data_IF_735390749373
#
_entry.id   IF_735390749373
#
_cell.length_a   1.000
_cell.length_b   1.000
_cell.length_c   1.000
_cell.angle_alpha   90.00
_cell.angle_beta   90.00
_cell.angle_gamma   90.00
#
_symmetry.space_group_name_H-M   'P 1'
#
loop_
_entity.id
_entity.type
_entity.pdbx_description
1 polymer ?
#
# COMPACT_ATOMS: atom_id res chain seq x y z
N UNK A 1 -1.47 2.42 13.10
CA UNK A 1 -0.77 1.93 12.39
C UNK A 1 -0.36 3.39 11.62
N UNK A 2 1.47 3.19 11.08
CA UNK A 2 2.01 4.32 10.76
C UNK A 2 1.72 4.23 9.06
N UNK A 3 0.78 4.88 8.42
CA UNK A 3 0.82 4.92 7.05
C UNK A 3 2.41 5.55 6.75
N UNK A 4 2.93 5.00 5.37
CA UNK A 4 4.22 5.28 4.73
C UNK A 4 3.50 5.93 3.43
N UNK A 5 3.60 6.91 3.20
CA UNK A 5 3.22 8.02 1.99
C UNK A 5 3.97 7.44 0.86
N UNK A 6 3.84 7.08 -0.43
CA UNK A 6 4.07 7.06 -1.31
C UNK A 6 4.55 7.73 -2.45
N UNK A 7 5.91 8.03 -2.27
CA UNK A 7 6.59 9.11 -2.51
C UNK A 7 6.51 8.94 -4.73
N UNK A 8 6.47 9.99 -5.08
CA UNK A 8 6.53 10.55 -6.56
C UNK A 8 7.08 9.77 -7.53
N UNK A 9 8.62 8.95 -7.16
CA UNK A 9 8.82 7.86 -8.43
C UNK A 9 8.05 6.79 -8.23
N UNK A 10 7.64 6.12 -7.20
CA UNK A 10 6.58 4.90 -7.14
C UNK A 10 5.42 5.29 -7.78
N UNK A 11 5.01 6.63 -7.68
CA UNK A 11 3.04 6.99 -7.85
C UNK A 11 3.32 7.08 -9.73
N UNK A 12 4.77 7.46 -10.08
CA UNK A 12 5.21 7.60 -11.56
C UNK A 12 5.15 6.48 -12.39
N UNK A 13 6.01 5.82 -11.75
CA UNK A 13 6.01 4.59 -12.39
C UNK A 13 4.62 3.58 -12.46
N UNK A 14 4.08 3.76 -10.91
CA UNK A 14 2.53 3.17 -11.01
C UNK A 14 1.63 3.45 -12.39
N UNK A 15 1.80 5.12 -12.18
CA UNK A 15 0.64 5.97 -13.61
C UNK A 15 0.97 5.48 -14.97
N UNK A 16 3.04 4.79 -14.94
CA UNK A 16 3.19 4.45 -16.73
C UNK A 16 2.53 3.12 -16.82
N UNK A 17 2.96 2.53 -15.77
CA UNK A 17 2.34 0.37 -16.25
C UNK A 17 0.72 1.10 -16.88
N UNK A 18 -0.26 2.20 -15.70
CA UNK A 18 -1.61 2.15 -16.08
C UNK A 18 -1.94 3.10 -17.46
N UNK A 19 -0.84 3.48 -17.66
CA UNK A 19 -1.22 4.50 -19.09
C UNK A 19 -0.83 3.31 -20.27
N UNK A 20 -0.19 2.00 -20.40
CA UNK A 20 0.66 1.73 -20.58
C UNK A 20 -0.78 0.37 -21.52
N UNK A 21 -1.49 0.43 -20.08
CA UNK A 21 -2.63 -0.89 -19.97
C UNK A 21 -4.19 0.30 -21.41
N UNK A 22 -3.83 0.84 -20.32
CA UNK A 22 -5.38 2.28 -21.10
C UNK A 22 -4.93 2.28 -22.36
N UNK A 23 -3.40 2.44 -23.22
CA UNK A 23 -2.57 2.58 -23.99
C UNK A 23 -2.91 1.13 -24.70
N UNK A 24 -2.90 0.24 -24.56
CA UNK A 24 -3.21 -1.03 -25.37
C UNK A 24 -4.55 -1.25 -25.15
N UNK A 25 -5.58 -1.57 -24.34
CA UNK A 25 -6.99 -1.13 -24.65
C UNK A 25 -7.55 -0.45 -25.79
N UNK A 26 -6.95 1.03 -26.12
CA UNK A 26 -7.53 2.12 -26.74
C UNK A 26 -6.66 1.74 -28.10
N UNK A 27 -5.78 1.09 -28.29
CA UNK A 27 -4.85 0.77 -29.69
C UNK A 27 -5.86 -0.66 -29.97
N UNK A 28 -6.08 -1.31 -29.15
CA UNK A 28 -7.05 -2.51 -29.97
C UNK A 28 -8.04 -2.07 -30.26
N UNK A 29 -8.98 -1.06 -29.21
CA UNK A 29 -10.44 -0.58 -29.69
C UNK A 29 -10.15 0.09 -31.04
N UNK A 30 -9.20 0.82 -31.23
CA UNK A 30 -8.96 1.75 -32.23
C UNK A 30 -9.32 0.58 -33.99
N UNK A 31 -8.49 -0.73 -33.49
CA UNK A 31 -7.87 -1.24 -34.43
C UNK A 31 -9.65 -1.61 -35.01
N UNK A 32 -9.95 -2.47 -34.02
CA UNK A 32 -10.97 -3.30 -33.93
C UNK A 32 -12.74 -1.95 -34.57
N UNK A 33 -12.41 -0.95 -34.07
CA UNK A 33 -13.94 0.26 -34.50
C UNK A 33 -13.38 0.71 -35.71
N UNK A 34 -12.00 0.96 -36.28
CA UNK A 34 -11.80 1.39 -37.26
C UNK A 34 -12.89 1.47 -38.74
N UNK A 35 -12.79 0.26 -38.77
CA UNK A 35 -13.93 -0.48 -40.00
C UNK A 35 -15.14 -0.01 -39.79
N UNK A 36 -15.78 0.88 -38.53
CA UNK A 36 -16.72 0.92 -38.73
C UNK A 36 -17.96 1.97 -39.11
N UNK A 37 -16.85 2.76 -39.80
CA UNK A 37 -17.15 4.51 -39.84
C UNK A 37 -17.23 5.45 -39.08
N UNK A 38 -18.40 6.11 -39.28
CA UNK A 38 -18.63 7.29 -38.08
C UNK A 38 -19.26 6.17 -36.98
N UNK A 39 -19.46 5.15 -36.76
CA UNK A 39 -20.18 4.63 -35.51
C UNK A 39 -18.97 4.11 -34.35
N UNK A 40 -18.45 3.29 -35.65
CA UNK A 40 -16.98 3.10 -34.66
C UNK A 40 -16.07 4.71 -33.76
N UNK A 41 -16.23 5.50 -34.66
CA UNK A 41 -15.84 7.12 -34.20
C UNK A 41 -16.18 7.37 -32.74
N UNK A 42 -17.73 7.07 -33.26
CA UNK A 42 -18.61 7.43 -31.72
C UNK A 42 -18.43 6.36 -30.59
N UNK A 43 -18.31 5.00 -30.55
CA UNK A 43 -17.81 4.22 -29.63
C UNK A 43 -16.38 4.31 -29.23
N UNK A 44 -15.62 4.87 -30.18
CA UNK A 44 -14.05 4.76 -29.55
C UNK A 44 -13.86 5.63 -28.69
N UNK A 45 -15.10 7.41 -28.99
CA UNK A 45 -14.70 8.43 -28.22
C UNK A 45 -15.41 8.15 -26.93
N UNK A 46 -16.54 7.31 -26.47
CA UNK A 46 -17.29 6.63 -25.67
C UNK A 46 -16.23 6.04 -24.90
N UNK A 47 -15.75 4.81 -25.35
CA UNK A 47 -14.82 3.76 -24.56
C UNK A 47 -13.22 4.75 -24.10
N UNK A 48 -13.38 5.63 -25.26
CA UNK A 48 -11.82 6.49 -23.99
C UNK A 48 -12.76 7.17 -23.31
N UNK A 49 -13.11 7.70 -23.69
CA UNK A 49 -14.28 8.32 -21.96
C UNK A 49 -13.74 7.94 -20.73
N UNK A 50 -14.77 6.46 -21.07
CA UNK A 50 -14.64 5.63 -19.86
C UNK A 50 -13.47 5.28 -19.51
N UNK A 51 -12.32 4.47 -20.61
CA UNK A 51 -11.30 4.42 -19.78
C UNK A 51 -10.06 5.08 -19.78
N UNK A 52 -10.35 6.58 -19.59
CA UNK A 52 -9.56 7.54 -18.90
C UNK A 52 -10.18 8.20 -17.64
N UNK A 53 -11.70 8.29 -17.38
CA UNK A 53 -11.85 8.52 -16.05
C UNK A 53 -12.38 7.65 -15.08
N UNK A 54 -13.16 6.36 -16.01
CA UNK A 54 -13.32 4.88 -14.78
C UNK A 54 -12.33 4.40 -14.83
N UNK A 55 -11.64 3.62 -15.71
CA UNK A 55 -10.98 3.13 -15.00
C UNK A 55 -10.07 2.59 -13.77
N UNK A 56 -9.47 4.03 -13.36
CA UNK A 56 -8.99 4.46 -11.87
C UNK A 56 -10.35 4.27 -10.61
N UNK A 57 -11.39 4.92 -11.18
CA UNK A 57 -12.16 5.12 -10.27
C UNK A 57 -12.61 3.05 -10.00
N UNK A 58 -12.83 2.51 -10.64
CA UNK A 58 -13.36 1.09 -10.99
C UNK A 58 -12.29 0.30 -10.03
N UNK A 59 -10.81 0.49 -10.37
CA UNK A 59 -10.25 -0.35 -9.67
C UNK A 59 -9.77 0.56 -8.30
N UNK A 60 -10.11 1.42 -7.83
CA UNK A 60 -9.84 2.11 -6.58
C UNK A 60 -11.01 1.23 -5.81
N UNK A 61 -12.26 0.97 -6.21
CA UNK A 61 -13.24 0.72 -5.23
C UNK A 61 -13.05 -0.78 -5.28
N UNK A 62 -12.53 -1.51 -6.23
CA UNK A 62 -12.11 -2.84 -5.61
C UNK A 62 -11.45 -3.41 -4.61
N UNK A 63 -11.82 -4.58 -4.07
CA UNK A 63 -10.72 -5.08 -3.01
C UNK A 63 -9.24 -5.00 -3.33
N UNK A 64 -8.56 -4.27 -2.67
CA UNK A 64 -7.09 -3.79 -2.44
C UNK A 64 -6.89 -2.37 -2.91
N UNK A 65 -8.24 -1.43 -3.33
CA UNK A 65 -7.93 -0.34 -3.40
C UNK A 65 -7.24 0.54 -4.34
N UNK A 66 -6.75 -0.67 -5.34
CA UNK A 66 -5.58 0.06 -5.86
C UNK A 66 -5.71 -0.50 -7.55
N UNK A 67 -5.03 0.57 -8.31
CA UNK A 67 -5.26 -0.03 -10.05
C UNK A 67 -4.25 -0.99 -10.49
N UNK A 68 -4.01 -1.66 -11.03
CA UNK A 68 -3.10 -2.54 -11.55
C UNK A 68 -1.45 -2.29 -11.99
N UNK A 69 -1.47 -0.83 -12.06
CA UNK A 69 0.05 -0.41 -11.76
C UNK A 69 0.44 0.35 -10.65
N UNK A 70 -0.75 0.41 -9.66
CA UNK A 70 -0.57 0.52 -7.95
C UNK A 70 0.01 -0.81 -7.33
N UNK A 71 -0.83 -1.41 -7.76
CA UNK A 71 -0.34 -3.08 -7.15
C UNK A 71 0.83 -3.62 -7.33
N UNK A 72 0.94 -3.70 -8.75
CA UNK A 72 2.24 -3.61 -9.01
C UNK A 72 3.65 -3.37 -8.51
N UNK A 73 3.42 -2.32 -7.83
CA UNK A 73 4.16 -1.36 -7.08
C UNK A 73 4.19 -1.43 -5.64
N UNK A 74 3.10 -1.93 -4.78
CA UNK A 74 2.70 -2.51 -3.66
C UNK A 74 2.13 -1.07 -2.94
N UNK A 75 1.24 -0.52 -3.83
CA UNK A 75 0.43 0.71 -3.40
C UNK A 75 -1.13 0.82 -3.22
N UNK A 76 -1.69 1.06 -2.63
CA UNK A 76 -2.90 1.56 -2.28
C UNK A 76 -3.65 2.81 -2.30
N UNK A 77 -4.51 3.02 -2.29
CA UNK A 77 -5.46 4.54 -1.54
C UNK A 77 -6.32 4.38 -0.63
N UNK A 78 -6.03 5.44 0.11
CA UNK A 78 -6.49 5.44 1.61
C UNK A 78 -7.20 6.54 1.94
N UNK A 79 -8.36 6.50 2.87
CA UNK A 79 -8.57 7.93 3.39
C UNK A 79 -7.72 8.40 4.59
N UNK A 80 -7.67 9.41 4.37
CA UNK A 80 -6.64 10.13 5.45
C UNK A 80 -6.66 9.83 7.30
N UNK A 81 -8.08 8.92 7.42
CA UNK A 81 -7.77 8.32 8.49
C UNK A 81 -7.74 7.19 8.33
N UNK A 82 -7.41 6.24 7.27
CA UNK A 82 -6.76 5.19 7.46
C UNK A 82 -7.91 4.17 6.94
N UNK A 83 -9.22 4.36 6.48
CA UNK A 83 -10.27 3.68 6.40
C UNK A 83 -10.11 3.40 4.88
N UNK A 84 -10.94 2.66 4.40
CA UNK A 84 -11.07 2.10 3.16
C UNK A 84 -11.64 3.28 1.93
N UNK A 85 -10.96 3.42 0.73
CA UNK A 85 -11.73 4.87 -0.38
C UNK A 85 -13.44 4.79 -0.27
N UNK A 86 -13.77 5.59 -0.35
CA UNK A 86 -14.88 6.10 -0.34
C UNK A 86 -15.64 6.32 -2.25
N UNK A 87 -16.51 6.10 -2.75
CA UNK A 87 -16.61 6.03 -4.23
C UNK A 87 -17.02 7.54 -4.47
N UNK A 88 -17.21 8.45 -3.39
CA UNK A 88 -17.32 9.93 -3.66
C UNK A 88 -15.71 10.68 -3.73
N UNK A 89 -14.88 10.02 -2.84
CA UNK A 89 -13.46 10.29 -2.63
C UNK A 89 -12.49 10.24 -4.17
N UNK A 90 -13.18 8.71 -4.36
CA UNK A 90 -12.58 7.91 -5.90
C UNK A 90 -12.35 9.09 -6.86
N UNK A 91 -13.91 9.46 -7.11
CA UNK A 91 -14.51 10.38 -7.97
C UNK A 91 -13.95 11.76 -8.05
N UNK A 92 -14.13 12.37 -7.13
CA UNK A 92 -13.06 13.62 -7.11
C UNK A 92 -11.68 13.77 -7.23
N UNK A 93 -11.32 12.73 -6.77
CA UNK A 93 -9.67 13.09 -6.60
C UNK A 93 -9.23 12.31 -8.70
N UNK A 94 -9.93 11.77 -8.82
CA UNK A 94 -10.15 11.19 -10.47
C UNK A 94 -9.96 12.34 -11.36
N UNK A 95 -11.24 13.19 -11.16
CA UNK A 95 -11.31 14.27 -11.98
C UNK A 95 -10.85 15.15 -11.96
N UNK A 96 -10.07 15.60 -10.52
CA UNK A 96 -9.16 16.76 -10.48
C UNK A 96 -7.92 16.38 -10.78
N UNK A 97 -7.65 14.92 -11.63
CA UNK A 97 -6.91 14.48 -12.54
C UNK A 97 -6.38 15.90 -13.31
N UNK A 98 -7.48 16.05 -14.36
CA UNK A 98 -7.14 17.42 -14.97
C UNK A 98 -6.69 18.40 -14.57
N UNK A 99 -6.74 19.06 -13.47
CA UNK A 99 -5.97 19.88 -12.94
C UNK A 99 -4.35 19.87 -12.71
N UNK A 100 -4.61 18.57 -12.11
CA UNK A 100 -3.06 18.32 -11.82
C UNK A 100 -2.12 17.93 -13.16
N UNK A 101 -2.25 17.93 -14.48
CA UNK A 101 -1.98 17.47 -15.43
C UNK A 101 -1.65 19.06 -16.05
N UNK A 102 -2.20 20.49 -15.72
CA UNK A 102 -1.89 21.36 -16.02
C UNK A 102 -0.46 22.04 -15.32
N UNK A 103 0.29 22.95 -15.97
CA UNK A 103 0.18 23.91 -16.91
C UNK A 103 0.43 22.32 -18.55
N UNK A 104 1.56 21.67 -18.44
CA UNK A 104 1.88 20.49 -19.11
C UNK A 104 2.42 19.25 -18.13
N UNK A 105 2.27 17.99 -18.45
CA UNK A 105 2.76 17.02 -18.08
C UNK A 105 2.88 16.78 -16.52
N UNK A 106 1.89 16.90 -16.07
CA UNK A 106 1.48 16.85 -14.13
C UNK A 106 1.88 17.61 -13.48
N UNK A 107 2.40 19.50 -14.28
CA UNK A 107 3.41 20.03 -13.78
C UNK A 107 2.47 20.62 -12.38
N UNK A 108 1.06 20.99 -12.13
CA UNK A 108 0.85 21.39 -10.73
C UNK A 108 0.98 19.92 -9.29
N UNK A 109 0.51 18.61 -10.05
CA UNK A 109 0.17 17.36 -9.39
C UNK A 109 1.57 17.26 -9.11
N UNK A 110 2.75 17.44 -9.77
CA UNK A 110 4.23 17.35 -9.48
C UNK A 110 4.64 18.40 -8.12
N UNK A 111 4.57 19.79 -8.41
CA UNK A 111 4.80 20.41 -7.13
C UNK A 111 4.09 20.30 -5.87
N UNK A 112 3.08 19.77 -6.18
CA UNK A 112 1.86 19.57 -4.86
C UNK A 112 2.67 18.81 -4.56
N UNK A 113 2.96 17.56 -5.14
CA UNK A 113 3.77 16.57 -3.98
C UNK A 113 5.40 16.77 -3.97
N UNK A 114 6.14 17.61 -4.25
CA UNK A 114 7.29 17.78 -3.92
C UNK A 114 7.65 19.09 -2.50
N UNK A 115 6.51 19.61 -2.46
CA UNK A 115 6.17 20.69 -1.64
C UNK A 115 5.36 19.87 -0.01
N UNK A 116 5.21 18.92 -0.44
CA UNK A 116 4.25 18.28 0.67
C UNK A 116 5.45 16.98 1.28
N UNK A 117 5.50 16.46 2.85
CA UNK A 117 5.88 15.56 2.97
C UNK A 117 5.25 14.36 2.57
N UNK A 118 3.72 14.62 2.79
CA UNK A 118 2.81 13.53 2.61
C UNK A 118 2.41 13.17 1.38
N UNK A 119 2.86 13.71 0.03
CA UNK A 119 2.97 13.43 -1.27
C UNK A 119 1.98 13.31 -1.83
N UNK A 120 1.09 14.28 -1.43
CA UNK A 120 -0.65 14.54 -1.75
C UNK A 120 -0.51 15.77 -3.22
N UNK A 121 -1.05 14.87 -4.32
CA UNK A 121 -1.34 15.53 -5.67
C UNK A 121 -2.80 16.27 -4.82
N UNK A 122 -3.01 17.96 -5.84
CA UNK A 122 -4.28 18.75 -5.57
C UNK A 122 -5.65 17.46 -5.71
N UNK A 123 -6.02 16.53 -6.56
CA UNK A 123 -6.71 15.90 -6.13
C UNK A 123 -7.11 14.87 -5.31
N UNK A 124 -5.67 14.32 -4.47
CA UNK A 124 -5.81 13.58 -3.14
C UNK A 124 -6.17 14.73 -2.01
N UNK A 125 -5.75 15.79 -2.33
CA UNK A 125 -6.39 17.10 -1.15
C UNK A 125 -7.65 17.28 -0.99
N UNK A 126 -7.99 17.56 -2.37
CA UNK A 126 -9.39 17.64 -2.43
C UNK A 126 -10.62 16.65 -1.73
N UNK A 127 -10.04 15.38 -2.37
CA UNK A 127 -10.81 14.38 -1.63
C UNK A 127 -10.42 13.68 -0.25
N UNK A 128 -8.90 14.14 0.10
CA UNK A 128 -9.04 13.92 1.68
C UNK A 128 -8.63 12.78 1.93
N UNK A 129 -7.60 12.33 0.88
CA UNK A 129 -7.32 10.48 0.34
C UNK A 129 -5.72 10.29 0.56
N UNK A 130 -4.90 9.80 0.85
CA UNK A 130 -3.10 9.26 0.72
C UNK A 130 -3.22 7.91 0.21
N UNK A 131 -1.93 7.73 -0.65
CA UNK A 131 -1.57 6.85 -1.51
C UNK A 131 -0.01 6.36 -0.69
N UNK A 132 -0.40 4.72 -0.04
CA UNK A 132 0.79 4.68 0.73
C UNK A 132 0.88 3.37 0.39
N UNK A 133 2.13 2.72 0.68
CA UNK A 133 2.80 1.87 0.49
C UNK A 133 2.15 0.87 1.00
N UNK A 134 1.24 -0.24 0.50
CA UNK A 134 0.78 -1.85 1.19
C UNK A 134 2.18 -2.53 1.72
N UNK A 135 2.69 -2.18 3.00
CA UNK A 135 3.48 -3.23 3.74
C UNK A 135 2.67 -4.02 3.89
N UNK A 136 2.93 -4.84 3.03
CA UNK A 136 2.51 -6.51 3.19
C UNK A 136 3.87 -6.95 4.40
N UNK A 137 3.61 -6.58 6.23
CA UNK A 137 4.37 -7.59 6.91
C UNK A 137 4.04 -9.09 6.05
N UNK A 138 4.82 -9.25 5.18
CA UNK A 138 4.55 -10.48 5.01
C UNK A 138 5.64 -11.13 5.81
N UNK A 139 4.54 -12.16 6.75
CA UNK A 139 5.40 -13.11 7.95
C UNK A 139 6.24 -14.02 6.70
N UNK A 140 8.04 -13.76 6.92
CA UNK A 140 8.85 -14.34 5.44
C UNK A 140 8.63 -15.95 6.18
N UNK A 141 8.31 -16.05 7.26
CA UNK A 141 7.75 -17.62 7.94
C UNK A 141 6.91 -18.06 8.40
N UNK A 142 6.68 -19.15 8.37
CA UNK A 142 5.92 -19.50 9.83
C UNK A 142 6.60 -19.10 11.01
N UNK A 143 5.85 -18.47 11.84
CA UNK A 143 6.08 -18.16 13.59
C UNK A 143 6.41 -19.64 13.92
N UNK A 144 7.42 -19.55 14.85
CA UNK A 144 7.21 -20.59 15.75
C UNK A 144 6.49 -21.10 16.75
N UNK A 145 5.87 -22.30 16.57
CA UNK A 145 4.96 -22.71 18.21
C UNK A 145 5.40 -21.82 19.29
N UNK A 146 4.95 -21.33 20.38
CA UNK A 146 4.87 -20.73 21.18
C UNK A 146 4.06 -20.18 21.91
N UNK A 147 3.53 -20.74 23.40
CA UNK A 147 2.55 -20.81 24.24
C UNK A 147 2.47 -18.94 23.82
N UNK A 148 1.34 -18.97 23.49
CA UNK A 148 0.57 -17.00 23.25
C UNK A 148 0.61 -16.81 24.83
N UNK A 149 1.18 -15.17 24.87
CA UNK A 149 1.29 -14.60 25.78
C UNK A 149 1.47 -12.61 25.99
N UNK A 150 0.16 -12.31 26.69
CA UNK A 150 -0.06 -10.93 26.65
C UNK A 150 1.66 -10.20 26.57
N UNK A 151 1.58 -9.49 26.30
CA UNK A 151 2.98 -8.26 26.85
C UNK A 151 2.91 -7.63 27.59
N UNK A 152 3.80 -7.06 28.76
CA UNK A 152 3.53 -6.66 30.02
C UNK A 152 3.26 -5.62 29.59
N UNK A 153 3.37 -4.81 28.98
CA UNK A 153 3.07 -3.41 28.33
C UNK A 153 1.96 -2.77 27.30
N UNK A 154 1.78 -1.92 27.09
CA UNK A 154 1.17 -1.93 25.90
C UNK A 154 2.48 -1.04 25.03
N UNK A 155 2.44 -2.17 23.60
CA UNK A 155 3.37 -2.23 22.76
C UNK A 155 3.02 -0.73 21.60
N UNK A 156 3.78 -0.30 21.23
CA UNK A 156 3.30 0.73 19.90
C UNK A 156 3.42 -0.07 18.69
N UNK A 157 2.51 0.55 17.57
CA UNK A 157 2.82 -0.13 16.65
C UNK A 157 3.47 -1.14 15.87
N UNK A 158 4.94 0.08 16.10
CA UNK A 158 6.17 -0.31 15.26
C UNK A 158 6.54 -1.34 16.41
N UNK A 159 6.58 -1.02 17.79
CA UNK A 159 7.25 -2.35 18.41
C UNK A 159 6.67 -4.00 18.02
N UNK A 160 5.15 -3.61 17.99
CA UNK A 160 4.42 -5.22 17.31
C UNK A 160 4.97 -5.60 15.95
N UNK A 161 4.88 -4.55 15.33
CA UNK A 161 5.50 -4.84 14.38
C UNK A 161 7.21 -5.43 13.75
N UNK A 162 7.75 -4.60 14.43
CA UNK A 162 9.72 -5.47 14.51
C UNK A 162 9.25 -7.10 15.18
N UNK A 163 8.75 -7.24 16.83
CA UNK A 163 8.13 -8.56 17.24
C UNK A 163 8.27 -9.50 15.90
N UNK A 164 6.53 -9.44 15.00
CA UNK A 164 5.77 -10.21 14.41
C UNK A 164 6.91 -10.20 13.17
N UNK A 165 7.77 -9.39 12.44
CA UNK A 165 8.66 -9.37 11.71
C UNK A 165 9.91 -10.47 12.31
N UNK A 166 10.45 -10.13 13.53
CA UNK A 166 11.55 -11.23 13.84
C UNK A 166 11.03 -12.87 13.82
N UNK A 167 9.96 -12.66 14.46
CA UNK A 167 9.40 -13.98 15.21
C UNK A 167 9.28 -14.63 13.42
N UNK A 168 8.90 -13.96 12.11
CA UNK A 168 8.54 -14.82 10.74
C UNK A 168 10.14 -15.00 10.17
N UNK A 169 10.84 -14.40 10.61
CA UNK A 169 12.74 -14.67 10.42
C UNK A 169 13.32 -16.03 11.11
N UNK A 170 12.93 -16.55 11.83
CA UNK A 170 13.26 -17.82 13.10
C UNK A 170 13.89 -18.82 11.84
N UNK A 171 13.15 -19.17 10.55
CA UNK A 171 14.10 -20.04 9.65
C UNK A 171 15.29 -19.55 8.85
N UNK A 172 15.53 -18.08 8.67
CA UNK A 172 16.66 -17.26 8.09
C UNK A 172 17.39 -16.82 9.17
N UNK A 173 17.42 -16.91 10.34
CA UNK A 173 18.84 -16.34 11.15
C UNK A 173 19.26 -17.64 11.65
N UNK A 174 20.62 -17.61 11.91
CA UNK A 174 21.29 -18.75 12.90
C UNK A 174 20.86 -18.47 13.87
N UNK A 175 20.21 -19.69 14.85
CA UNK A 175 19.91 -19.65 16.33
C UNK A 175 20.07 -18.91 17.45
N UNK A 176 22.05 -18.15 17.05
CA UNK A 176 22.59 -17.29 17.96
C UNK A 176 22.28 -16.22 17.75
N UNK A 177 21.55 -16.14 16.79
CA UNK A 177 21.45 -14.54 16.36
C UNK A 177 20.25 -14.37 16.29
N UNK A 178 19.66 -15.32 16.13
CA UNK A 178 17.54 -15.11 16.68
C UNK A 178 17.67 -14.75 18.32
N UNK A 179 18.32 -15.62 18.87
CA UNK A 179 18.28 -15.53 20.46
C UNK A 179 19.22 -14.09 20.86
N UNK A 180 20.05 -13.68 20.35
CA UNK A 180 20.72 -12.29 20.78
C UNK A 180 19.39 -10.78 20.37
N UNK A 181 19.03 -11.21 19.34
CA UNK A 181 17.76 -10.48 18.75
C UNK A 181 16.68 -10.48 19.93
N UNK A 182 16.65 -11.59 20.29
CA UNK A 182 15.52 -11.54 21.38
C UNK A 182 15.66 -11.01 22.90
N UNK A 183 16.76 -11.06 23.10
CA UNK A 183 17.31 -10.60 24.66
C UNK A 183 17.61 -8.57 24.19
N UNK A 184 18.31 -8.36 22.66
CA UNK A 184 17.80 -6.77 22.77
C UNK A 184 16.27 -6.05 22.87
N UNK A 185 15.30 -7.43 22.55
CA UNK A 185 13.88 -6.98 22.40
C UNK A 185 13.09 -6.83 23.49
N UNK A 186 14.00 -7.61 24.74
CA UNK A 186 13.22 -8.01 26.13
C UNK A 186 12.77 -6.83 26.56
N UNK A 187 13.88 -5.50 26.99
CA UNK A 187 13.82 -4.15 27.53
C UNK A 187 11.80 -3.80 27.11
N UNK A 188 11.72 -4.27 26.32
CA UNK A 188 10.63 -3.27 25.53
C UNK A 188 9.09 -4.55 25.88
N UNK A 189 9.46 -5.81 26.09
CA UNK A 189 7.92 -6.41 26.77
C UNK A 189 7.94 -6.62 28.01
N UNK A 190 9.13 -6.74 28.84
CA UNK A 190 8.86 -7.20 30.50
C UNK A 190 10.43 -7.19 30.73
N UNK A 191 10.46 -7.92 32.02
CA UNK A 191 11.38 -8.35 33.14
C UNK A 191 12.52 -8.81 32.56
N UNK A 192 13.84 -8.55 31.95
CA UNK A 192 14.81 -9.73 31.85
C UNK A 192 15.01 -10.74 32.24
N UNK A 193 14.82 -11.71 31.28
CA UNK A 193 15.24 -13.20 31.95
C UNK A 193 16.27 -13.66 32.08
N UNK A 194 17.14 -14.78 33.04
CA UNK A 194 18.23 -15.30 33.13
C UNK A 194 18.71 -15.87 31.97
N UNK A 195 18.34 -16.42 31.08
CA UNK A 195 18.23 -17.26 29.93
C UNK A 195 18.37 -16.88 28.46
N UNK A 196 19.23 -16.72 27.48
CA UNK A 196 18.89 -16.39 26.54
C UNK A 196 17.71 -17.19 25.72
N UNK A 197 17.42 -18.20 25.75
CA UNK A 197 16.33 -19.74 25.23
C UNK A 197 15.11 -18.99 25.78
N UNK A 198 15.13 -18.67 26.86
CA UNK A 198 14.13 -18.11 27.66
C UNK A 198 13.43 -16.95 27.35
N UNK A 199 14.14 -15.87 27.04
CA UNK A 199 13.78 -14.52 26.01
C UNK A 199 13.11 -14.85 25.12
N UNK A 200 13.68 -15.92 23.99
CA UNK A 200 13.50 -16.51 22.34
C UNK A 200 11.62 -16.74 22.96
N UNK A 201 11.71 -17.70 23.95
CA UNK A 201 10.37 -18.37 24.26
C UNK A 201 9.10 -17.42 24.38
N UNK A 202 9.47 -16.29 25.28
CA UNK A 202 8.55 -15.58 26.05
C UNK A 202 8.27 -14.36 24.58
N UNK A 203 9.38 -13.91 23.73
CA UNK A 203 9.12 -12.71 23.13
C UNK A 203 8.00 -14.10 21.37
N UNK A 204 8.52 -14.92 21.27
CA UNK A 204 7.80 -15.83 20.44
C UNK A 204 6.15 -15.65 21.20
N UNK A 205 5.71 -16.03 22.35
CA UNK A 205 4.75 -16.15 22.90
C UNK A 205 4.15 -14.61 22.74
N UNK A 206 4.55 -13.52 22.91
CA UNK A 206 4.00 -12.16 22.67
C UNK A 206 4.07 -12.09 20.60
N UNK A 207 4.67 -12.95 20.39
CA UNK A 207 4.38 -12.72 18.63
C UNK A 207 3.21 -13.62 18.08
N UNK A 208 3.36 -14.70 18.98
CA UNK A 208 1.62 -15.49 19.12
C UNK A 208 0.77 -14.80 18.91
N UNK A 209 0.61 -14.35 20.30
CA UNK A 209 -0.36 -13.21 21.13
C UNK A 209 -0.74 -11.95 19.96
N UNK A 210 0.09 -11.47 19.57
CA UNK A 210 -0.35 -10.29 18.52
C UNK A 210 -0.85 -10.94 17.17
N UNK A 211 -0.51 -12.06 16.61
CA UNK A 211 -1.26 -12.30 15.44
C UNK A 211 -2.49 -13.11 16.10
N UNK A 212 -2.85 -13.23 17.10
CA UNK A 212 -3.92 -13.56 17.16
C UNK A 212 -4.87 -15.15 17.75
N UNK A 213 -3.54 -15.34 17.55
CA UNK A 213 -3.51 -16.86 18.20
C UNK A 213 -3.91 -16.69 19.88
N UNK A 214 -4.94 -16.99 20.05
CA UNK A 214 -5.08 -16.69 21.48
C UNK A 214 -5.27 -18.13 22.53
#
# INVERSE_FOLDING_TARGET
MVLRPAGIVARAYAFLIDALIRGTILLIASIALGSMNKLGGALFLILLFLVEWLYPVLFELLPGAATPGKRALGLKVLMDSGLPITPAASLVRNLLRAADFLPVLYGFGAVSMLLRPDFKRIGDLAAGTLVVHTDSTRLHGAIPDAAPRAPARALSTHEQAVIVAWAGRATRLTPARFDELAELALPAVGRPPHDAAQATRRLLGVAQWLVGRR
#
